data_IF_791928754224
#
_entry.id   IF_791928754224
#
_cell.length_a   1.000
_cell.length_b   1.000
_cell.length_c   1.000
_cell.angle_alpha   90.00
_cell.angle_beta   90.00
_cell.angle_gamma   90.00
#
_symmetry.space_group_name_H-M   'P 1'
#
loop_
_entity.id
_entity.type
_entity.pdbx_description
1 polymer ?
#
# COMPACT_ATOMS: atom_id res chain seq x y z
N UNK A 1 -2.07 -19.99 -10.12
CA UNK A 1 -0.21 -20.59 -10.49
C UNK A 1 0.15 -21.29 -8.94
N UNK A 2 0.98 -22.40 -9.16
CA UNK A 2 1.59 -23.42 -8.32
C UNK A 2 2.84 -22.30 -7.82
N UNK A 3 2.72 -22.89 -6.55
CA UNK A 3 3.94 -21.46 -5.84
C UNK A 3 5.39 -22.37 -6.69
N UNK A 4 6.18 -21.95 -7.22
CA UNK A 4 7.33 -21.92 -7.97
C UNK A 4 8.31 -22.47 -6.95
N UNK A 5 8.56 -21.83 -5.78
CA UNK A 5 9.99 -22.18 -4.81
C UNK A 5 9.00 -22.83 -3.64
N UNK A 6 10.12 -23.09 -3.02
CA UNK A 6 9.54 -23.89 -1.29
C UNK A 6 9.75 -22.64 -0.04
N UNK A 7 10.13 -21.71 -1.02
CA UNK A 7 10.07 -20.40 0.46
C UNK A 7 8.60 -19.74 -0.11
N UNK A 8 8.14 -20.01 -1.29
CA UNK A 8 6.68 -18.96 -1.80
C UNK A 8 5.47 -20.11 -1.02
N UNK A 9 5.57 -21.41 -0.98
CA UNK A 9 4.90 -22.38 -0.42
C UNK A 9 5.00 -22.19 0.92
N UNK A 10 6.07 -22.05 1.87
CA UNK A 10 6.21 -21.65 3.34
C UNK A 10 5.28 -20.51 3.47
N UNK A 11 5.78 -19.59 2.53
CA UNK A 11 4.91 -17.94 3.07
C UNK A 11 3.21 -18.33 2.75
N UNK A 12 3.03 -19.22 2.29
CA UNK A 12 1.45 -19.31 1.60
C UNK A 12 0.80 -20.28 2.71
N UNK A 13 2.20 -21.09 3.06
CA UNK A 13 1.21 -21.82 4.45
C UNK A 13 1.57 -21.24 5.51
N UNK A 14 1.95 -20.19 5.93
CA UNK A 14 1.84 -19.03 6.96
C UNK A 14 0.62 -18.28 7.31
N UNK A 15 0.43 -17.56 5.92
CA UNK A 15 -0.84 -16.55 5.94
C UNK A 15 -1.88 -17.01 5.05
N UNK A 16 -3.00 -16.75 5.61
CA UNK A 16 -4.16 -16.86 4.82
C UNK A 16 -4.28 -16.08 3.64
N UNK A 17 -4.18 -15.02 3.63
CA UNK A 17 -3.91 -13.48 3.21
C UNK A 17 -2.60 -13.07 2.45
N UNK A 18 -1.95 -12.98 1.54
CA UNK A 18 -0.79 -12.76 1.13
C UNK A 18 -0.49 -11.51 0.90
N UNK A 19 -1.25 -10.80 0.58
CA UNK A 19 -1.42 -9.03 0.85
C UNK A 19 -2.75 -8.45 0.63
N UNK A 20 -3.13 -7.40 1.64
CA UNK A 20 -4.43 -6.84 1.38
C UNK A 20 -4.50 -4.80 1.34
N UNK A 21 -5.00 -4.28 0.66
CA UNK A 21 -5.01 -3.04 0.19
C UNK A 21 -5.99 -2.40 0.86
N UNK A 22 -5.88 -1.47 1.72
CA UNK A 22 -7.30 -0.62 2.68
C UNK A 22 -7.02 0.83 2.26
N UNK A 23 -8.23 0.94 1.56
CA UNK A 23 -7.93 2.35 0.78
C UNK A 23 -8.94 3.08 1.98
N UNK A 24 -8.06 3.82 2.09
CA UNK A 24 -8.04 4.94 2.79
C UNK A 24 -8.39 6.54 2.23
N UNK A 25 -8.70 6.67 1.29
CA UNK A 25 -9.03 8.32 0.04
C UNK A 25 -9.20 7.78 -1.30
N UNK A 26 -10.55 7.88 -1.77
CA UNK A 26 -10.66 7.27 -2.63
C UNK A 26 -10.22 8.86 -4.10
N UNK A 27 -9.61 10.05 -3.85
CA UNK A 27 -8.88 10.93 -4.37
C UNK A 27 -7.66 11.00 -4.29
N UNK A 28 -6.80 11.84 -5.22
CA UNK A 28 -5.36 11.80 -4.84
C UNK A 28 -5.20 13.53 -5.13
N UNK A 29 -4.24 14.08 -4.51
CA UNK A 29 -3.53 15.19 -5.64
C UNK A 29 -2.48 15.21 -6.33
N UNK A 30 -2.57 13.87 -6.92
CA UNK A 30 -2.53 13.65 -8.54
C UNK A 30 -3.54 13.34 -9.65
N UNK A 31 -3.16 13.85 -11.18
CA UNK A 31 -4.08 13.48 -11.98
C UNK A 31 -3.34 12.45 -12.55
N UNK A 32 -2.54 10.96 -12.53
CA UNK A 32 -2.27 9.78 -13.96
C UNK A 32 -2.85 9.42 -14.37
N UNK A 33 -2.63 9.51 -15.70
CA UNK A 33 -3.32 9.23 -16.44
C UNK A 33 -3.59 7.47 -16.48
N UNK A 34 -2.66 6.90 -16.25
CA UNK A 34 -3.17 5.05 -16.06
C UNK A 34 -3.34 4.63 -14.41
N UNK A 35 -4.15 6.07 -13.54
CA UNK A 35 -4.43 5.24 -11.79
C UNK A 35 -5.00 3.96 -12.00
N UNK A 36 -4.36 3.12 -11.21
CA UNK A 36 -5.03 1.84 -10.65
C UNK A 36 -6.24 1.88 -9.69
N UNK A 37 -6.55 3.03 -9.10
CA UNK A 37 -7.81 3.15 -8.14
C UNK A 37 -8.40 4.29 -8.97
N UNK A 38 -8.74 4.66 -9.56
CA UNK A 38 -9.10 5.85 -11.15
C UNK A 38 -9.46 6.91 -10.02
N UNK A 39 -8.49 7.13 -9.26
CA UNK A 39 -8.57 8.61 -8.48
C UNK A 39 -8.48 10.14 -9.13
N UNK A 40 -8.69 10.22 -10.30
CA UNK A 40 -8.56 10.97 -11.36
C UNK A 40 -10.43 11.64 -11.40
N UNK A 41 -10.82 10.11 -11.29
CA UNK A 41 -12.46 10.18 -11.40
C UNK A 41 -13.10 10.38 -10.60
N UNK A 42 -12.76 9.89 -9.50
CA UNK A 42 -13.38 9.57 -7.91
C UNK A 42 -13.76 11.23 -7.08
N UNK A 43 -14.70 11.21 -6.17
CA UNK A 43 -15.36 12.35 -6.01
C UNK A 43 -14.25 12.20 -5.02
N UNK A 44 -14.13 13.76 -4.08
CA UNK A 44 -13.49 13.77 -2.77
C UNK A 44 -14.03 13.18 -1.70
N UNK A 45 -13.50 11.81 -1.52
CA UNK A 45 -13.77 11.46 -0.33
C UNK A 45 -12.76 10.54 0.74
N UNK A 46 -13.20 10.53 1.93
CA UNK A 46 -12.15 9.47 3.38
C UNK A 46 -13.04 8.76 3.42
N UNK A 47 -12.49 7.81 3.50
CA UNK A 47 -13.33 6.57 4.60
C UNK A 47 -12.81 6.93 5.83
N UNK A 48 -14.36 7.11 6.32
CA UNK A 48 -14.40 7.19 7.88
C UNK A 48 -13.79 6.78 9.03
N UNK A 49 -12.64 7.02 9.62
CA UNK A 49 -12.17 6.39 10.67
C UNK A 49 -12.58 5.02 11.43
N UNK A 50 -13.83 5.37 11.56
CA UNK A 50 -14.89 4.21 12.34
C UNK A 50 -15.23 2.91 11.60
N UNK A 51 -15.41 3.25 10.48
CA UNK A 51 -15.35 2.04 8.87
C UNK A 51 -13.96 1.57 8.69
N UNK A 52 -12.61 2.37 8.65
CA UNK A 52 -11.57 1.20 8.86
C UNK A 52 -11.41 0.73 10.11
N UNK A 53 -11.51 1.16 11.62
CA UNK A 53 -11.44 0.66 12.61
C UNK A 53 -12.06 -0.45 12.35
N UNK A 54 -13.76 -0.88 12.16
CA UNK A 54 -14.73 -1.95 12.03
C UNK A 54 -13.66 -2.74 11.32
N UNK A 55 -13.18 -2.27 9.77
CA UNK A 55 -12.94 -3.29 8.78
C UNK A 55 -11.75 -4.23 9.26
N UNK A 56 -10.57 -3.23 10.00
CA UNK A 56 -9.23 -3.84 10.33
C UNK A 56 -9.87 -4.75 11.28
N UNK A 57 -10.77 -4.10 12.19
CA UNK A 57 -10.58 -5.64 13.24
C UNK A 57 -11.12 -6.56 12.69
N UNK A 58 -12.11 -6.74 11.54
CA UNK A 58 -13.32 -8.01 11.16
C UNK A 58 -12.25 -8.31 10.49
N UNK A 59 -11.28 -7.99 9.83
CA UNK A 59 -9.83 -8.29 8.73
C UNK A 59 -9.59 -9.62 9.77
N UNK A 60 -8.57 -9.15 10.99
CA UNK A 60 -8.24 -9.35 11.80
C UNK A 60 -8.64 -10.58 12.82
N UNK A 61 -10.06 -10.66 13.07
CA UNK A 61 -10.52 -11.83 13.04
C UNK A 61 -10.98 -13.17 12.33
N UNK A 62 -11.37 -12.48 11.41
CA UNK A 62 -11.47 -13.70 10.09
C UNK A 62 -10.49 -14.26 9.28
N UNK A 63 -9.14 -13.87 9.54
CA UNK A 63 -7.79 -13.85 8.93
C UNK A 63 -7.18 -14.55 10.55
N UNK A 64 -7.58 -14.90 11.62
CA UNK A 64 -6.40 -14.83 12.75
C UNK A 64 -5.27 -14.36 12.25
N UNK A 65 -5.21 -13.22 12.00
CA UNK A 65 -3.66 -11.92 11.97
C UNK A 65 -2.89 -13.00 10.85
N UNK A 66 -3.30 -13.84 10.49
CA UNK A 66 -2.30 -14.40 9.03
C UNK A 66 -2.52 -13.68 7.83
N UNK A 67 -2.67 -12.57 8.22
CA UNK A 67 -2.49 -11.55 6.72
C UNK A 67 -0.77 -11.31 6.69
N UNK A 68 0.15 -10.98 5.70
CA UNK A 68 1.67 -11.10 5.50
C UNK A 68 1.73 -10.00 5.50
N UNK A 69 0.88 -8.71 4.49
CA UNK A 69 1.40 -7.50 3.99
C UNK A 69 -0.39 -6.95 4.33
N UNK A 70 -0.17 -5.51 4.70
CA UNK A 70 -1.35 -4.63 4.94
C UNK A 70 -0.66 -3.41 4.11
N UNK A 71 -1.32 -3.10 2.73
CA UNK A 71 -1.14 -1.54 2.11
C UNK A 71 -1.97 -0.51 2.43
N UNK A 72 -1.68 0.13 3.40
CA UNK A 72 -2.32 1.79 3.86
C UNK A 72 -2.40 2.26 2.05
N UNK A 73 -3.69 2.59 1.46
CA UNK A 73 -3.25 3.10 0.35
C UNK A 73 -4.85 4.21 -0.53
N UNK A 74 -5.04 4.27 -1.62
CA UNK A 74 -5.95 4.72 -1.56
C UNK A 74 -5.73 5.84 -3.04
N UNK A 75 -6.46 6.98 -3.45
CA UNK A 75 -5.66 7.82 -4.24
C UNK A 75 -4.18 8.34 -3.53
N UNK A 76 -5.05 9.09 -2.36
CA UNK A 76 -3.44 9.55 -2.06
C UNK A 76 -3.71 9.38 -0.13
N UNK A 77 -3.15 8.20 0.57
CA UNK A 77 -3.60 8.10 1.77
C UNK A 77 -3.02 9.47 2.78
N UNK A 78 -2.03 10.35 2.96
CA UNK A 78 -1.35 11.26 3.31
C UNK A 78 -2.56 12.23 3.64
N UNK A 79 -3.66 12.54 2.75
CA UNK A 79 -4.75 13.27 2.30
C UNK A 79 -5.80 12.95 3.45
N UNK A 80 -6.01 12.28 3.61
CA UNK A 80 -6.94 11.51 5.22
C UNK A 80 -6.49 11.82 6.18
N UNK A 81 -7.58 12.66 6.62
CA UNK A 81 -6.87 13.77 7.92
C UNK A 81 -6.62 12.57 8.90
N UNK A 82 -7.30 11.66 9.23
CA UNK A 82 -7.28 10.40 10.55
C UNK A 82 -6.14 9.40 10.02
N UNK A 83 -4.79 9.74 9.12
CA UNK A 83 -3.96 8.92 9.06
C UNK A 83 -3.49 8.57 10.49
N UNK A 84 -3.20 9.53 11.34
CA UNK A 84 -2.43 8.70 12.56
C UNK A 84 -3.35 7.91 13.41
N UNK A 85 -4.76 7.80 13.37
CA UNK A 85 -5.49 7.54 14.29
C UNK A 85 -5.45 5.51 13.31
N UNK A 86 -5.22 5.65 12.30
CA UNK A 86 -5.79 4.59 11.19
C UNK A 86 -4.15 4.08 11.19
N UNK A 87 -3.10 4.27 11.67
CA UNK A 87 -2.12 3.94 11.63
C UNK A 87 -1.91 3.16 12.85
N UNK A 88 -2.39 3.75 13.90
CA UNK A 88 -2.19 2.90 15.40
C UNK A 88 -3.24 2.11 15.51
N UNK A 89 -4.65 2.10 14.90
CA UNK A 89 -5.78 1.37 14.93
C UNK A 89 -5.44 -0.21 14.23
N UNK A 90 -4.53 -0.13 13.02
CA UNK A 90 -3.59 -0.70 12.12
C UNK A 90 -2.43 -1.82 12.41
N UNK A 91 -1.90 -1.19 13.75
CA UNK A 91 -0.80 -1.68 14.38
C UNK A 91 -1.37 -2.71 15.40
N UNK A 92 -2.37 -2.36 16.13
CA UNK A 92 -3.25 -2.30 16.93
C UNK A 92 -3.74 -4.02 17.01
N UNK A 93 -4.65 -4.23 15.39
CA UNK A 93 -5.02 -5.11 15.26
C UNK A 93 -4.32 -6.58 14.87
N UNK A 94 -3.04 -5.67 13.85
CA UNK A 94 -2.00 -6.81 13.19
C UNK A 94 -0.72 -5.77 13.71
N UNK A 95 -0.47 -6.84 15.08
CA UNK A 95 0.92 -6.68 16.27
C UNK A 95 2.41 -7.53 14.98
N UNK A 96 2.07 -8.43 14.06
CA UNK A 96 3.20 -8.74 13.56
C UNK A 96 3.03 -8.85 11.38
N UNK A 97 1.93 -7.72 11.36
CA UNK A 97 1.89 -7.77 9.90
C UNK A 97 2.89 -6.56 9.53
N UNK A 98 3.33 -7.04 8.36
CA UNK A 98 4.25 -5.88 7.74
C UNK A 98 3.11 -5.23 7.29
N UNK A 99 3.10 -3.51 7.57
CA UNK A 99 2.34 -2.93 7.31
C UNK A 99 3.27 -1.33 6.29
N UNK A 100 2.60 -1.10 5.43
CA UNK A 100 3.14 0.37 4.31
C UNK A 100 2.14 1.09 4.21
N UNK A 101 2.39 2.60 4.05
CA UNK A 101 1.79 3.68 3.56
C UNK A 101 2.03 3.84 2.19
N UNK A 102 1.60 3.78 1.25
CA UNK A 102 1.93 3.83 -0.50
C UNK A 102 1.37 5.08 -0.33
N UNK A 103 2.36 5.82 -0.44
CA UNK A 103 2.17 7.46 -1.11
C UNK A 103 3.30 7.85 -2.30
N UNK A 104 2.40 8.57 -2.95
CA UNK A 104 3.44 9.47 -3.77
C UNK A 104 4.34 10.45 -3.68
N UNK A 105 4.98 10.55 -1.87
CA UNK A 105 5.67 11.45 -1.42
C UNK A 105 5.47 12.71 -1.53
N UNK A 106 4.50 13.33 -1.85
CA UNK A 106 4.34 14.80 -2.36
C UNK A 106 4.32 15.44 -0.54
N UNK A 107 3.36 14.97 -0.09
CA UNK A 107 2.99 15.13 1.27
C UNK A 107 4.03 15.46 2.15
N UNK A 108 4.64 14.82 2.69
CA UNK A 108 5.93 14.04 3.53
C UNK A 108 6.48 15.34 3.74
N UNK A 109 6.81 16.08 3.52
CA UNK A 109 7.67 17.63 3.81
C UNK A 109 6.64 18.36 5.09
N UNK A 110 5.47 18.11 5.05
CA UNK A 110 4.36 18.99 5.47
C UNK A 110 3.52 17.65 6.63
N UNK A 111 4.21 16.93 6.75
CA UNK A 111 3.52 16.00 7.38
C UNK A 111 3.69 16.22 9.10
N UNK A 112 3.02 16.66 10.33
CA UNK A 112 3.19 16.67 11.40
C UNK A 112 4.48 15.79 12.00
N UNK A 113 5.33 16.51 12.66
CA UNK A 113 5.96 15.50 13.86
C UNK A 113 5.36 14.23 14.68
N UNK A 114 3.58 14.56 15.04
CA UNK A 114 3.16 13.34 15.42
C UNK A 114 3.04 12.39 14.48
N UNK A 115 2.88 12.61 13.04
CA UNK A 115 2.94 11.39 12.28
C UNK A 115 3.99 11.15 12.26
N UNK A 116 5.38 11.17 12.25
CA UNK A 116 6.43 10.65 12.20
C UNK A 116 7.08 9.86 13.48
N UNK A 117 6.02 10.42 14.73
CA UNK A 117 6.33 9.44 15.38
C UNK A 117 6.13 8.19 15.95
N UNK A 118 4.51 8.81 15.07
CA UNK A 118 4.12 7.15 14.89
C UNK A 118 4.31 6.18 13.85
N UNK A 119 4.78 6.78 12.83
CA UNK A 119 5.51 5.93 11.72
C UNK A 119 6.63 5.02 12.88
N UNK A 120 7.42 5.93 13.55
CA UNK A 120 8.56 5.59 14.81
C UNK A 120 8.20 4.21 15.82
N UNK A 121 6.62 4.41 16.42
CA UNK A 121 6.26 3.46 17.35
C UNK A 121 5.55 2.33 17.31
N UNK A 122 4.79 2.55 15.72
CA UNK A 122 3.82 1.81 14.71
C UNK A 122 4.96 0.73 14.38
N UNK A 123 5.95 1.15 14.19
CA UNK A 123 6.78 0.16 12.89
C UNK A 123 6.30 0.15 11.21
N UNK A 124 5.61 1.13 10.98
CA UNK A 124 4.57 1.29 9.72
C UNK A 124 5.72 1.79 9.11
N UNK A 125 6.00 1.30 7.56
CA UNK A 125 6.79 1.55 6.68
C UNK A 125 6.46 2.75 5.70
N UNK A 126 7.51 3.47 5.68
CA UNK A 126 6.61 4.87 4.67
C UNK A 126 6.89 4.24 3.01
N UNK A 127 6.10 3.77 1.99
CA UNK A 127 6.81 3.03 0.84
C UNK A 127 6.44 4.63 0.21
N UNK A 128 7.46 5.27 -1.07
CA UNK A 128 7.36 6.27 -1.76
C UNK A 128 6.98 5.89 -3.52
N UNK A 129 5.67 5.92 -4.00
CA UNK A 129 5.92 5.64 -6.02
C UNK A 129 6.98 7.04 -6.06
N UNK A 130 7.55 6.10 -7.02
CA UNK A 130 8.83 7.26 -7.70
C UNK A 130 8.01 7.56 -9.10
N UNK A 131 7.65 9.08 -8.74
CA UNK A 131 7.34 9.55 -10.44
C UNK A 131 7.95 11.04 -11.17
N UNK A 132 8.11 10.54 -12.38
CA UNK A 132 9.43 11.78 -13.19
C UNK A 132 8.71 12.82 -12.99
N UNK A 133 9.53 13.79 -12.76
CA UNK A 133 8.97 15.32 -12.75
C UNK A 133 8.51 15.39 -11.36
N UNK A 134 8.41 14.63 -10.44
CA UNK A 134 7.77 14.88 -8.75
C UNK A 134 8.72 14.85 -7.91
N UNK A 135 9.48 13.47 -7.83
CA UNK A 135 10.24 13.32 -6.89
C UNK A 135 11.45 12.05 -7.30
N UNK A 136 12.68 12.27 -7.18
CA UNK A 136 13.70 11.25 -7.33
C UNK A 136 13.96 10.67 -6.09
N UNK A 137 14.78 9.21 -6.31
CA UNK A 137 15.89 8.72 -5.40
C UNK A 137 16.47 9.70 -4.44
N UNK A 138 17.09 10.69 -5.15
CA UNK A 138 18.14 11.29 -3.80
C UNK A 138 17.45 11.88 -3.25
N UNK A 139 16.43 12.90 -3.83
CA UNK A 139 15.94 13.16 -2.72
C UNK A 139 15.05 13.02 -1.76
N UNK A 140 14.47 11.66 -2.05
CA UNK A 140 14.05 10.90 -1.09
C UNK A 140 15.25 10.63 -0.34
N UNK A 141 16.37 9.81 -0.29
CA UNK A 141 17.64 9.59 0.48
C UNK A 141 17.95 10.54 1.10
N UNK A 142 17.65 11.89 0.78
CA UNK A 142 18.10 13.01 1.46
C UNK A 142 16.98 13.12 2.80
N UNK A 143 16.32 13.58 2.30
CA UNK A 143 14.76 13.41 3.09
C UNK A 143 14.88 12.78 3.96
N UNK A 144 14.88 11.35 3.75
CA UNK A 144 15.38 10.25 4.94
C UNK A 144 16.79 10.18 5.39
N UNK A 145 17.82 11.17 5.59
CA UNK A 145 18.18 11.42 6.29
C UNK A 145 18.28 12.31 7.08
N UNK A 146 17.31 13.45 7.11
CA UNK A 146 17.05 14.74 7.60
C UNK A 146 15.93 14.34 8.50
N UNK A 147 15.58 13.12 8.10
CA UNK A 147 14.54 12.19 9.01
C UNK A 147 15.22 11.73 10.57
N UNK A 148 16.27 11.23 10.44
CA UNK A 148 16.32 9.95 10.45
C UNK A 148 16.40 8.70 10.49
N UNK A 149 15.98 8.40 9.27
CA UNK A 149 15.21 7.54 8.93
C UNK A 149 16.11 6.10 8.00
N UNK A 150 15.86 5.02 8.08
CA UNK A 150 16.44 4.25 7.24
C UNK A 150 16.13 4.12 5.94
N UNK A 151 16.79 3.93 4.83
CA UNK A 151 16.14 4.44 3.14
C UNK A 151 16.48 3.29 2.65
N UNK A 152 15.24 2.66 1.96
CA UNK A 152 15.56 1.48 1.73
C UNK A 152 15.14 1.23 0.20
N UNK A 153 15.76 0.97 -1.02
CA UNK A 153 15.73 0.94 -2.39
C UNK A 153 15.18 -0.19 -3.43
N UNK A 154 14.47 -0.20 -3.73
CA UNK A 154 13.98 -1.93 -4.81
C UNK A 154 13.86 -2.64 -3.78
N UNK A 155 13.25 -2.62 -2.56
CA UNK A 155 12.87 -4.17 -1.55
C UNK A 155 11.72 -4.83 -2.38
N UNK A 156 12.30 -6.10 -2.39
CA UNK A 156 11.71 -6.86 -2.66
C UNK A 156 10.59 -7.82 -2.30
N UNK A 157 9.94 -8.72 -2.68
CA UNK A 157 8.99 -9.76 -1.49
C UNK A 157 9.99 -10.35 -0.68
N UNK A 158 10.82 -10.54 -0.90
CA UNK A 158 11.60 -11.46 0.03
C UNK A 158 12.46 -10.64 1.09
N UNK A 159 12.50 -8.99 1.13
CA UNK A 159 13.24 -7.91 2.05
C UNK A 159 11.69 -7.94 3.15
N UNK A 160 10.79 -8.17 2.90
CA UNK A 160 9.31 -8.05 4.08
C UNK A 160 9.84 -8.63 5.42
N UNK A 161 11.17 -9.46 5.57
CA UNK A 161 11.05 -10.49 6.48
C UNK A 161 11.58 -9.09 7.86
N UNK A 162 11.58 -7.88 7.42
CA UNK A 162 12.47 -7.09 8.06
C UNK A 162 11.62 -5.87 9.16
N UNK A 163 11.08 -6.41 10.59
CA UNK A 163 10.48 -6.23 11.36
C UNK A 163 11.29 -5.08 11.62
N UNK A 164 10.76 -3.43 11.78
CA UNK A 164 11.02 -2.60 12.50
C UNK A 164 11.05 -2.93 13.90
N UNK A 165 12.76 -2.57 14.07
CA UNK A 165 13.13 -1.70 15.94
C UNK A 165 12.81 -0.91 15.80
N UNK A 166 11.64 -0.23 16.18
CA UNK A 166 11.42 1.83 16.45
C UNK A 166 11.99 2.55 15.91
N UNK A 167 12.18 1.95 14.47
CA UNK A 167 13.07 2.94 13.57
C UNK A 167 11.95 3.42 12.46
N UNK A 168 12.13 5.03 11.64
CA UNK A 168 11.28 5.25 10.74
C UNK A 168 12.26 4.62 9.26
N UNK A 169 11.49 3.96 8.92
CA UNK A 169 11.89 3.17 7.37
C UNK A 169 10.96 4.05 6.06
N UNK A 170 12.08 4.76 5.22
CA UNK A 170 11.46 5.20 3.72
C UNK A 170 11.80 4.56 3.02
N UNK A 171 10.95 3.95 2.29
CA UNK A 171 11.26 2.70 0.77
C UNK A 171 10.66 3.45 0.01
N UNK A 172 11.46 3.39 -1.14
CA UNK A 172 11.07 3.56 -2.72
C UNK A 172 10.69 2.42 -3.38
N UNK A 173 9.65 2.22 -4.25
CA UNK A 173 9.53 1.26 -4.82
C UNK A 173 10.32 1.61 -6.12
N UNK A 174 10.98 0.12 -6.48
CA UNK A 174 11.73 -0.05 -7.82
C UNK A 174 11.76 0.25 -8.62
N UNK A 175 11.61 1.62 -9.29
CA UNK A 175 11.79 2.15 -10.62
C UNK A 175 10.92 1.55 -11.52
N UNK A 176 10.01 1.47 -11.17
CA UNK A 176 8.52 1.17 -11.44
C UNK A 176 7.75 2.05 -12.32
N UNK A 177 8.89 3.18 -12.72
CA UNK A 177 8.60 4.84 -13.20
C UNK A 177 8.04 4.95 -14.77
N UNK A 178 8.19 3.61 -15.05
CA UNK A 178 7.58 2.92 -16.63
C UNK A 178 5.95 2.71 -16.64
N UNK A 179 5.34 2.89 -15.61
CA UNK A 179 3.86 3.39 -16.02
C UNK A 179 3.44 3.90 -17.05
N UNK A 180 4.54 4.35 -17.97
CA UNK A 180 4.12 4.92 -19.08
C UNK A 180 2.83 3.45 -19.82
N UNK A 181 1.70 4.71 -19.99
CA UNK A 181 0.93 3.96 -21.15
C UNK A 181 0.61 2.41 -21.10
N UNK A 182 -0.02 1.76 -19.93
CA UNK A 182 -1.01 0.72 -20.39
C UNK A 182 -2.44 1.38 -21.32
N UNK A 183 -2.36 1.41 -22.44
CA UNK A 183 -3.29 1.57 -23.15
C UNK A 183 -4.33 0.41 -22.91
N UNK A 184 -5.53 1.06 -22.47
CA UNK A 184 -6.37 0.40 -22.29
C UNK A 184 -7.37 -0.55 -23.57
N UNK A 185 -6.82 -1.54 -23.77
CA UNK A 185 -7.90 -2.10 -24.59
C UNK A 185 -9.09 -2.05 -24.69
N UNK A 186 -10.16 -1.16 -25.34
CA UNK A 186 -11.41 -1.00 -25.64
C UNK A 186 -11.82 -1.98 -26.52
N UNK A 187 -11.35 -2.59 -26.84
CA UNK A 187 -11.88 -3.64 -27.63
C UNK A 187 -12.70 -4.83 -27.68
N UNK A 188 -12.93 -5.18 -26.72
CA UNK A 188 -13.76 -5.90 -25.77
C UNK A 188 -13.41 -7.49 -26.33
N UNK A 189 -12.44 -7.63 -27.27
CA UNK A 189 -11.45 -9.08 -27.55
C UNK A 189 -10.63 -9.55 -26.67
N UNK A 190 -10.08 -9.20 -25.62
CA UNK A 190 -9.46 -9.48 -25.25
C UNK A 190 -9.64 -10.97 -23.99
N UNK A 191 -8.54 -11.70 -24.43
CA UNK A 191 -9.04 -13.66 -23.39
C UNK A 191 -8.65 -13.27 -21.88
N UNK A 192 -10.04 -13.15 -21.06
CA UNK A 192 -9.98 -13.04 -19.79
C UNK A 192 -9.01 -13.81 -18.84
N UNK A 193 -9.39 -15.32 -19.42
CA UNK A 193 -8.17 -16.24 -18.60
C UNK A 193 -7.01 -15.80 -19.05
N UNK A 194 -6.57 -15.81 -20.15
CA UNK A 194 -5.07 -15.07 -20.24
C UNK A 194 -4.41 -14.03 -19.51
N UNK A 195 -5.24 -13.02 -19.74
CA UNK A 195 -5.20 -12.01 -18.52
C UNK A 195 -5.22 -11.98 -16.92
N UNK A 196 -5.88 -13.00 -16.68
CA UNK A 196 -6.02 -13.33 -15.24
C UNK A 196 -4.93 -13.99 -15.01
N UNK A 197 -4.46 -15.26 -15.64
CA UNK A 197 -3.37 -15.94 -15.82
C UNK A 197 -1.91 -15.18 -15.50
N UNK A 198 -1.90 -14.22 -16.37
CA UNK A 198 -0.91 -13.17 -16.29
C UNK A 198 -0.56 -12.09 -15.84
N UNK A 199 -2.13 -11.86 -14.87
CA UNK A 199 -2.21 -10.64 -13.87
C UNK A 199 -0.97 -10.55 -12.65
N UNK A 200 0.33 -9.78 -12.60
CA UNK A 200 1.19 -9.41 -11.41
C UNK A 200 0.74 -9.05 -10.52
N UNK A 201 -1.06 -8.27 -10.45
CA UNK A 201 -1.80 -8.25 -9.22
C UNK A 201 -2.43 -8.95 -8.73
N UNK A 202 -2.55 -10.42 -9.04
CA UNK A 202 -3.37 -11.42 -8.99
C UNK A 202 -3.54 -11.83 -7.22
N UNK A 203 -2.67 -11.33 -6.50
CA UNK A 203 -2.67 -11.20 -5.02
C UNK A 203 -3.35 -10.33 -4.16
N UNK A 204 -3.79 -9.12 -4.87
CA UNK A 204 -4.03 -8.06 -4.14
C UNK A 204 -4.98 -7.89 -3.85
N UNK A 205 -5.43 -8.30 -2.81
CA UNK A 205 -7.07 -8.12 -2.38
C UNK A 205 -7.26 -6.48 -2.03
N UNK A 206 -8.36 -6.26 -1.98
CA UNK A 206 -8.61 -4.52 -1.27
C UNK A 206 -10.03 -4.58 -0.06
N UNK A 207 -9.84 -4.12 0.93
CA UNK A 207 -10.75 -4.22 1.33
C UNK A 207 -11.00 -2.33 1.71
N UNK A 208 -12.42 -2.39 1.04
CA UNK A 208 -13.08 -0.78 1.42
C UNK A 208 -14.18 -1.09 1.63
N UNK A 209 -14.71 0.18 2.22
CA UNK A 209 -15.82 0.51 3.34
C UNK A 209 -16.97 -1.12 3.53
N UNK A 210 -16.04 -1.81 4.25
CA UNK A 210 -16.72 -3.19 4.34
C UNK A 210 -16.82 -4.24 3.85
N UNK A 211 -16.32 -4.19 2.36
CA UNK A 211 -16.24 -5.34 1.24
C UNK A 211 -14.77 -5.48 0.95
N UNK A 212 -14.54 -6.86 1.14
CA UNK A 212 -13.26 -7.72 0.41
C UNK A 212 -13.44 -7.64 -0.96
N UNK A 213 -12.57 -7.17 -1.39
CA UNK A 213 -12.37 -7.20 -3.32
C UNK A 213 -11.53 -8.28 -3.80
N UNK A 214 -11.47 -9.20 -4.43
CA UNK A 214 -10.47 -10.05 -5.18
C UNK A 214 -8.80 -9.06 -5.82
N UNK A 215 -9.60 -7.90 -6.45
CA UNK A 215 -8.82 -6.94 -6.72
C UNK A 215 -9.06 -5.54 -6.82
N UNK A 216 -8.15 -4.70 -6.55
CA UNK A 216 -7.83 -3.20 -6.60
C UNK A 216 -9.05 -2.78 -7.45
N UNK A 217 -8.73 -2.75 -8.36
CA UNK A 217 -9.16 -2.20 -9.65
C UNK A 217 -10.43 -2.38 -9.56
N UNK A 218 -11.49 -2.96 -8.75
CA UNK A 218 -12.86 -3.24 -8.79
C UNK A 218 -13.29 -3.03 -7.23
N UNK A 219 -12.39 -2.52 -6.95
CA UNK A 219 -13.27 -1.39 -5.57
C UNK A 219 -13.19 -0.17 -5.51
N UNK A 220 -13.17 0.28 -6.68
CA UNK A 220 -13.42 1.64 -7.06
C UNK A 220 -14.23 2.27 -7.77
#
# INVERSE_FOLDING_TARGET
>A
KTCKTVEQKIFFEKHLIPDVNILLSDHCNLNCASCTNYAPLANKKFTPFEVIEKDIKKLSELAQNKVARIDLMGGEPLLNPEIVEIMWVSRKYFPSTNIAIETNGILLKSMPEEFWQTVKETGIIVRISLYNGINSVDEIKNFAKEKGADFRQNCTVDDWCCQNEHKIVIETNGGCLDWKYYPLDLSGKQDLNYNFENCEQHCCCCLHEGFFYPCTRIAN
#
